data_IF_448890830858
#
_entry.id   IF_448890830858
#
_cell.length_a   1.000
_cell.length_b   1.000
_cell.length_c   1.000
_cell.angle_alpha   90.00
_cell.angle_beta   90.00
_cell.angle_gamma   90.00
#
_symmetry.space_group_name_H-M   'P 1'
#
loop_
_entity.id
_entity.type
_entity.pdbx_description
1 polymer ?
#
# COMPACT_ATOMS: atom_id res chain seq x y z
N UNK A 1 24.58 -5.49 27.71
CA UNK A 1 22.91 -4.51 27.66
C UNK A 1 22.45 -4.78 25.86
N UNK A 2 22.03 -6.01 25.88
CA UNK A 2 22.60 -6.23 24.27
C UNK A 2 21.08 -5.77 23.40
N UNK A 3 20.68 -4.98 23.10
CA UNK A 3 19.83 -4.46 22.19
C UNK A 3 19.74 -5.38 20.74
N UNK A 4 19.35 -6.73 21.45
CA UNK A 4 18.95 -7.46 19.42
C UNK A 4 17.85 -8.56 19.52
N UNK A 5 16.64 -7.63 20.45
CA UNK A 5 15.44 -8.28 19.96
C UNK A 5 14.57 -7.16 19.26
N UNK A 6 15.72 -7.08 17.72
CA UNK A 6 14.18 -6.27 17.21
C UNK A 6 13.78 -7.49 16.48
N UNK A 7 12.37 -7.28 17.56
CA UNK A 7 10.76 -8.71 16.69
C UNK A 7 11.07 -8.03 14.76
N UNK A 8 10.77 -8.21 14.15
CA UNK A 8 11.02 -7.88 13.15
C UNK A 8 9.89 -7.05 12.85
N UNK A 9 9.70 -5.85 12.56
CA UNK A 9 8.94 -5.00 12.67
C UNK A 9 7.86 -5.56 11.56
N UNK A 10 6.81 -5.99 11.40
CA UNK A 10 5.59 -5.88 10.72
C UNK A 10 5.20 -5.08 9.90
N UNK A 11 5.47 -3.82 8.29
CA UNK A 11 5.76 -3.18 8.05
C UNK A 11 4.47 -2.39 8.27
N UNK A 12 4.00 -1.47 9.23
CA UNK A 12 2.79 -1.01 9.54
C UNK A 12 2.01 -0.04 8.43
N UNK A 13 3.12 0.04 7.10
CA UNK A 13 2.68 0.80 6.06
C UNK A 13 2.86 -0.04 5.22
N UNK A 14 1.68 0.32 4.39
CA UNK A 14 2.27 -0.25 2.74
C UNK A 14 2.16 0.83 1.86
N UNK A 15 2.52 0.61 0.55
CA UNK A 15 2.92 1.47 -0.54
C UNK A 15 1.29 1.54 -1.72
N UNK A 16 0.88 2.59 -1.78
CA UNK A 16 -0.23 2.84 -2.88
C UNK A 16 -0.09 3.35 -4.27
N UNK A 17 -0.52 3.05 -4.91
CA UNK A 17 -0.27 4.41 -6.12
C UNK A 17 -1.55 4.35 -6.52
N UNK A 18 -1.11 5.66 -7.01
CA UNK A 18 -2.38 6.54 -7.55
C UNK A 18 -3.13 6.48 -8.53
N UNK A 19 -3.73 6.18 -9.22
CA UNK A 19 -4.25 5.46 -10.18
C UNK A 19 -4.42 7.30 -11.13
N UNK A 20 -4.68 8.25 -10.64
CA UNK A 20 -4.83 9.56 -11.34
C UNK A 20 -3.62 10.47 -11.80
N UNK A 21 -2.71 10.46 -10.35
CA UNK A 21 -1.02 11.44 -10.61
C UNK A 21 -0.52 10.03 -10.76
N UNK A 22 -0.47 9.05 -10.63
CA UNK A 22 1.03 8.02 -10.17
C UNK A 22 1.35 8.36 -9.32
N UNK A 23 1.51 8.77 -8.59
CA UNK A 23 2.43 9.18 -7.45
C UNK A 23 1.68 8.30 -6.61
N UNK A 24 3.17 7.52 -6.22
CA UNK A 24 3.09 6.16 -4.98
C UNK A 24 3.15 6.93 -3.75
N UNK A 25 2.32 6.57 -2.70
CA UNK A 25 2.29 7.21 -1.26
C UNK A 25 2.07 6.06 -0.32
N UNK A 26 2.27 6.56 1.09
CA UNK A 26 2.36 5.55 2.17
C UNK A 26 1.30 5.69 3.15
N UNK A 27 0.01 4.83 3.19
CA UNK A 27 -0.86 4.37 4.27
C UNK A 27 -0.69 3.39 5.00
N UNK A 28 -1.58 3.42 6.34
CA UNK A 28 -1.54 2.42 6.97
C UNK A 28 -2.07 1.20 6.61
N UNK A 29 -1.30 -0.24 7.36
CA UNK A 29 -2.20 -1.32 6.84
C UNK A 29 -3.43 -1.46 7.96
N UNK A 30 -3.62 -1.15 8.79
CA UNK A 30 -4.65 -1.04 9.91
C UNK A 30 -5.79 0.23 8.94
N UNK A 31 -5.62 0.96 8.23
CA UNK A 31 -6.56 1.41 6.89
C UNK A 31 -7.09 0.79 5.89
N UNK A 32 -6.48 -0.37 5.35
CA UNK A 32 -6.16 -1.41 4.55
C UNK A 32 -7.34 -2.08 4.66
N UNK A 33 -8.57 -1.86 4.37
CA UNK A 33 -10.10 -2.04 4.79
C UNK A 33 -11.07 -1.77 3.90
N UNK A 34 -11.73 -3.19 3.49
CA UNK A 34 -13.06 -2.51 2.61
C UNK A 34 -14.28 -1.88 3.14
N UNK A 35 -14.20 -0.85 2.35
CA UNK A 35 -14.79 0.85 2.66
C UNK A 35 -14.57 1.25 3.06
N UNK A 36 -12.95 1.53 3.22
CA UNK A 36 -11.96 2.81 3.42
C UNK A 36 -11.71 3.54 2.48
N UNK A 37 -12.18 5.00 3.01
CA UNK A 37 -11.90 5.96 1.84
C UNK A 37 -10.85 7.06 2.08
N UNK A 38 -9.33 7.46 1.93
CA UNK A 38 -8.50 7.98 2.24
C UNK A 38 -8.10 9.19 0.77
N UNK A 39 -7.78 10.08 0.71
CA UNK A 39 -7.62 11.05 0.09
C UNK A 39 -6.18 11.31 -0.62
N UNK A 40 -5.85 10.96 -2.42
CA UNK A 40 -4.36 10.98 -2.54
C UNK A 40 -4.06 12.54 -1.73
N UNK A 41 -2.49 12.26 -1.19
CA UNK A 41 -2.14 13.52 -0.80
C UNK A 41 -1.72 14.29 -1.59
N UNK A 42 -1.37 13.86 -3.32
CA UNK A 42 -0.51 14.80 -4.74
C UNK A 42 -1.87 15.13 -5.11
N UNK A 43 -2.63 14.94 -4.96
CA UNK A 43 -3.94 15.01 -6.32
C UNK A 43 -5.85 15.00 -5.63
N UNK A 44 -5.57 15.27 -4.17
CA UNK A 44 -6.67 14.99 -3.39
C UNK A 44 -7.81 14.16 -4.23
N UNK A 45 -7.72 12.83 -4.95
CA UNK A 45 -8.38 11.69 -5.44
C UNK A 45 -8.99 11.39 -4.45
N UNK A 46 -10.11 11.10 -4.09
CA UNK A 46 -10.81 10.01 -3.45
C UNK A 46 -10.55 8.91 -3.86
N UNK A 47 -9.70 7.81 -3.04
CA UNK A 47 -9.51 6.79 -3.00
C UNK A 47 -10.19 5.26 -2.53
N UNK A 48 -11.21 4.54 -3.04
CA UNK A 48 -11.90 3.60 -1.86
C UNK A 48 -11.03 2.26 -2.04
N UNK A 49 -10.88 2.06 -0.79
CA UNK A 49 -10.09 0.42 -0.90
C UNK A 49 -11.36 -0.22 -0.63
N UNK A 50 -11.31 -1.22 -1.92
CA UNK A 50 -12.19 -2.30 -2.08
C UNK A 50 -11.19 -2.87 -2.73
N UNK A 51 -11.98 -4.91 -1.96
CA UNK A 51 -11.21 -6.02 -3.15
C UNK A 51 -11.62 -5.79 -4.21
N UNK A 52 -12.68 -5.09 -4.64
CA UNK A 52 -13.56 -4.89 -5.53
C UNK A 52 -12.88 -3.95 -7.02
N UNK A 53 -12.18 -3.23 -6.18
CA UNK A 53 -11.67 -1.26 -6.61
C UNK A 53 -11.48 -1.70 -8.13
N UNK A 54 -11.49 -1.19 -9.31
CA UNK A 54 -11.21 -1.44 -10.00
C UNK A 54 -9.61 -0.84 -10.44
N UNK A 55 -8.91 0.29 -9.44
CA UNK A 55 -7.63 0.90 -9.58
C UNK A 55 -6.95 -0.36 -8.96
N UNK A 56 -6.12 -1.02 -10.07
CA UNK A 56 -5.16 -1.73 -9.32
C UNK A 56 -3.97 -1.77 -8.36
N UNK A 57 -4.25 -0.27 -8.21
CA UNK A 57 -2.95 0.37 -7.42
C UNK A 57 -3.52 -0.11 -5.68
N UNK A 58 -5.07 0.30 -6.02
CA UNK A 58 -5.55 -0.33 -4.59
C UNK A 58 -5.30 -1.63 -4.17
N UNK A 59 -5.88 -2.36 -5.25
CA UNK A 59 -5.67 -3.68 -5.21
C UNK A 59 -4.92 -4.40 -4.72
N UNK A 60 -3.38 -4.28 -5.06
CA UNK A 60 -2.20 -4.57 -4.85
C UNK A 60 -1.80 -3.92 -3.20
N UNK A 61 -2.07 -2.92 -3.46
CA UNK A 61 -2.36 -2.24 -1.99
C UNK A 61 -2.69 -3.12 -0.58
N UNK A 62 -4.15 -3.46 -1.13
CA UNK A 62 -4.53 -4.22 -0.33
C UNK A 62 -4.42 -5.84 0.03
N UNK A 63 -4.11 -6.15 -1.08
CA UNK A 63 -2.90 -7.93 -1.37
C UNK A 63 -1.97 -7.72 -0.56
N UNK A 64 -1.43 -6.36 -0.58
CA UNK A 64 0.05 -6.99 0.17
C UNK A 64 0.15 -6.29 1.60
N UNK A 65 -0.80 -5.74 2.22
CA UNK A 65 -1.53 -5.59 3.49
C UNK A 65 -2.09 -6.73 3.99
N UNK A 66 -2.62 -7.24 3.07
CA UNK A 66 -3.27 -8.45 3.18
C UNK A 66 -1.95 -9.89 3.67
N UNK A 67 -0.89 -9.92 2.60
CA UNK A 67 0.46 -10.42 2.99
C UNK A 67 0.95 -9.84 4.49
N UNK A 68 1.16 -8.96 4.55
CA UNK A 68 2.32 -8.47 5.41
C UNK A 68 0.81 -8.74 7.51
N UNK A 69 -0.08 -8.47 6.75
CA UNK A 69 -1.12 -9.29 8.23
C UNK A 69 -0.63 -11.06 8.65
N UNK A 70 -0.94 -11.52 7.56
CA UNK A 70 -0.53 -12.75 7.85
C UNK A 70 1.22 -13.13 8.03
N UNK A 71 1.81 -12.47 7.77
CA UNK A 71 2.85 -12.31 8.89
C UNK A 71 4.11 -12.68 7.25
N UNK A 72 3.64 -12.65 6.39
CA UNK A 72 4.80 -12.32 5.08
C UNK A 72 5.58 -10.96 4.77
N UNK A 73 6.38 -11.14 4.38
CA UNK A 73 7.42 -10.13 3.86
C UNK A 73 7.02 -9.13 2.76
N UNK A 74 6.66 -8.43 2.98
CA UNK A 74 6.71 -6.79 2.34
C UNK A 74 6.93 -6.63 0.98
N UNK A 75 6.56 -7.35 0.09
CA UNK A 75 7.73 -7.37 -1.28
C UNK A 75 7.08 -6.09 -2.10
N UNK A 76 8.37 -5.15 -2.21
CA UNK A 76 8.09 -3.90 -2.92
C UNK A 76 7.56 -4.32 -4.03
N UNK A 77 7.15 -4.92 -4.52
CA UNK A 77 6.70 -4.85 -6.06
C UNK A 77 5.83 -3.85 -6.68
N UNK A 78 6.84 -2.72 -6.71
CA UNK A 78 5.94 -1.77 -7.72
C UNK A 78 7.01 -1.65 -9.03
N UNK A 79 7.39 -2.37 -9.92
CA UNK A 79 7.84 -2.04 -10.92
C UNK A 79 7.48 -0.25 -11.50
N UNK A 80 8.88 0.80 -11.69
CA UNK A 80 8.69 1.61 -12.14
C UNK A 80 8.17 1.38 -14.13
N UNK A 81 7.08 1.83 -14.28
CA UNK A 81 6.21 1.57 -15.35
C UNK A 81 5.91 2.97 -15.51
N UNK A 82 6.91 3.56 -15.86
CA UNK A 82 6.26 4.93 -16.99
C UNK A 82 8.22 5.74 -17.58
N UNK A 83 8.86 5.17 -18.50
CA UNK A 83 9.53 5.84 -19.36
C UNK A 83 9.83 4.62 -20.21
N UNK A 84 8.57 4.74 -21.32
CA UNK A 84 9.25 4.39 -23.13
C UNK A 84 8.95 5.68 -23.79
N UNK A 85 9.50 6.47 -23.76
CA UNK A 85 9.35 7.38 -25.30
C UNK A 85 11.10 7.95 -25.06
#
# INVERSE_FOLDING_TARGET
MDSLLATPKIPDKVRVLCSRCRVPFREKIKNMREGFQTQCPNCNRLITFSSDSADLGVQRAMTEARRIRNGGAAAAVYGSGTERL
#
